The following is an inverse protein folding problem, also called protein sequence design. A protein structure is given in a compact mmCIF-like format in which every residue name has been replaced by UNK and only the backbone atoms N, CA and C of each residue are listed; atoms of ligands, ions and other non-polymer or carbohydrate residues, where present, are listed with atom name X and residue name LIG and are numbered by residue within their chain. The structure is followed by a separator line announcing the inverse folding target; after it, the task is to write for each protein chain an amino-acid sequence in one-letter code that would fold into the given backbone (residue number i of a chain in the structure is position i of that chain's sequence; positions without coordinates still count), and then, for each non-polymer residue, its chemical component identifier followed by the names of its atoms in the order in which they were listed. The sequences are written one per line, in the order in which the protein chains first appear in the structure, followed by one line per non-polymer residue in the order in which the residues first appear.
data_IF_461058488596
#
_entry.id   IF_461058488596
#
_cell.length_a   1.000
_cell.length_b   1.000
_cell.length_c   1.000
_cell.angle_alpha   90.00
_cell.angle_beta   90.00
_cell.angle_gamma   90.00
#
_symmetry.space_group_name_H-M   'P 1'
#
loop_
_entity.id
_entity.type
_entity.pdbx_description
1 polymer ?
#
# COMPACT_ATOMS: atom_id res chain seq x y z
N UNK A 1 -11.76 9.28 12.72
CA UNK A 1 -11.52 7.76 12.14
C UNK A 1 -10.39 8.21 11.43
N UNK A 2 -9.44 7.09 10.99
CA UNK A 2 -8.69 7.37 10.03
C UNK A 2 -8.30 6.64 8.66
N UNK A 3 -7.79 7.05 7.91
CA UNK A 3 -7.72 6.37 6.35
C UNK A 3 -6.13 5.91 5.91
N UNK A 4 -5.99 4.81 5.30
CA UNK A 4 -4.83 4.65 4.60
C UNK A 4 -5.07 4.61 3.19
N UNK A 5 -4.01 5.58 2.86
CA UNK A 5 -3.84 5.60 1.27
C UNK A 5 -2.50 4.71 0.87
N UNK A 6 -2.61 3.95 -0.46
CA UNK A 6 -1.87 2.58 -0.65
C UNK A 6 -1.68 3.42 -2.28
N UNK A 7 -0.15 3.64 -2.38
CA UNK A 7 0.23 4.52 -3.83
C UNK A 7 1.05 2.91 -3.85
N UNK A 8 1.04 2.43 -5.65
CA UNK A 8 2.21 1.50 -6.00
C UNK A 8 2.41 2.14 -7.39
N UNK A 9 4.21 2.28 -7.27
CA UNK A 9 4.79 3.38 -8.20
C UNK A 9 6.05 2.27 -8.34
N UNK A 10 6.24 2.61 -9.85
CA UNK A 10 7.68 2.24 -10.52
C UNK A 10 9.47 3.16 -9.99
N UNK A 11 10.07 3.01 -10.15
CA UNK A 11 11.57 3.98 -10.11
C UNK A 11 11.55 5.21 -10.63
N UNK A 12 10.07 5.80 -11.56
CA UNK A 12 10.15 7.22 -12.06
C UNK A 12 8.93 7.66 -11.28
N UNK A 13 8.67 7.07 -10.22
CA UNK A 13 7.19 7.91 -9.41
C UNK A 13 6.01 7.55 -10.15
N UNK A 14 6.16 6.61 -11.63
CA UNK A 14 4.86 6.55 -12.44
C UNK A 14 3.88 5.29 -11.95
N UNK A 15 2.56 5.21 -12.16
CA UNK A 15 1.75 4.70 -11.67
C UNK A 15 1.77 3.20 -12.48
N UNK A 16 1.81 2.41 -11.01
CA UNK A 16 2.18 0.90 -11.42
C UNK A 16 1.46 -0.13 -11.07
N UNK A 17 0.54 0.05 -11.54
CA UNK A 17 -0.89 -0.76 -11.03
C UNK A 17 -1.12 -2.51 -11.37
N UNK A 18 -0.28 -2.81 -12.46
CA UNK A 18 0.11 -4.54 -12.60
C UNK A 18 1.17 -4.70 -12.92
N UNK A 19 1.88 -6.22 -13.24
CA UNK A 19 2.75 -6.71 -13.56
C UNK A 19 2.02 -8.07 -14.66
N UNK A 20 2.86 -7.57 -15.86
CA UNK A 20 2.36 -8.52 -16.97
C UNK A 20 0.68 -8.61 -17.15
N UNK A 21 -0.16 -7.62 -16.99
CA UNK A 21 -1.55 -7.86 -16.73
C UNK A 21 -2.04 -8.03 -15.80
N UNK A 22 -1.78 -8.58 -14.75
CA UNK A 22 -2.17 -9.12 -13.16
C UNK A 22 -2.56 -7.73 -12.29
N UNK A 23 -3.12 -7.40 -11.72
CA UNK A 23 -2.99 -6.35 -10.49
C UNK A 23 -2.37 -6.54 -9.69
N UNK A 24 -1.60 -5.68 -9.07
CA UNK A 24 -1.39 -5.87 -7.73
C UNK A 24 -2.06 -5.36 -6.66
N UNK A 25 -2.00 -6.30 -6.00
CA UNK A 25 -2.76 -6.24 -4.83
C UNK A 25 -2.35 -5.61 -3.56
N UNK A 26 -3.49 -5.24 -2.77
CA UNK A 26 -3.37 -4.39 -1.26
C UNK A 26 -3.80 -4.88 -0.68
N UNK A 27 -3.22 -5.44 0.75
CA UNK A 27 -3.87 -5.86 1.96
C UNK A 27 -3.71 -4.90 3.21
N UNK A 28 -4.66 -5.00 3.69
CA UNK A 28 -4.35 -4.14 5.23
C UNK A 28 -4.71 -5.40 6.34
N UNK A 29 -3.80 -5.60 7.36
CA UNK A 29 -4.14 -6.80 8.74
C UNK A 29 -4.13 -5.50 10.13
N UNK A 30 -4.61 -5.77 11.11
CA UNK A 30 -4.61 -5.17 12.51
C UNK A 30 -4.08 -6.70 13.56
N UNK A 31 -3.76 -6.18 14.14
CA UNK A 31 -3.28 -7.42 15.36
C UNK A 31 -2.62 -8.35 14.79
N UNK A 32 -2.42 -8.64 13.52
CA UNK A 32 -1.81 -9.78 12.38
C UNK A 32 -3.90 -10.63 12.16
N UNK A 33 -4.48 -9.79 11.88
CA UNK A 33 -5.53 -10.41 11.80
C UNK A 33 -6.03 -9.65 9.71
N UNK A 34 -6.15 -10.39 9.21
CA UNK A 34 -6.60 -10.22 7.81
C UNK A 34 -7.95 -9.06 8.18
N UNK A 35 -7.92 -7.47 7.84
CA UNK A 35 -8.94 -6.91 7.83
C UNK A 35 -9.40 -6.29 6.36
N UNK A 36 -8.66 -5.97 5.31
CA UNK A 36 -9.43 -5.89 3.90
C UNK A 36 -8.68 -5.91 2.99
N UNK A 37 -8.64 -6.13 1.65
CA UNK A 37 -7.96 -6.57 0.70
C UNK A 37 -8.98 -5.46 -0.62
N UNK A 38 -7.94 -5.03 -1.41
CA UNK A 38 -8.24 -4.44 -2.72
C UNK A 38 -7.05 -4.71 -3.75
N UNK A 39 -7.67 -4.44 -4.97
CA UNK A 39 -6.03 -4.17 -5.77
C UNK A 39 -5.87 -2.69 -6.36
N UNK A 40 -4.46 -2.87 -6.56
CA UNK A 40 -4.37 -1.12 -7.00
C UNK A 40 -5.54 -0.70 -8.64
N UNK A 41 -5.98 0.47 -8.27
CA UNK A 41 -6.54 0.91 -9.01
C UNK A 41 -5.61 0.92 -10.58
N UNK A 42 -6.54 0.98 -11.62
CA UNK A 42 -5.92 0.83 -13.07
C UNK A 42 -5.44 2.34 -13.50
N UNK A 43 -6.31 3.62 -12.75
CA UNK A 43 -6.54 4.57 -13.22
C UNK A 43 -5.07 5.22 -12.53
N UNK A 44 -4.82 5.01 -11.36
CA UNK A 44 -3.64 5.55 -10.87
C UNK A 44 -2.69 5.08 -9.71
N UNK A 45 -3.20 3.36 -9.78
CA UNK A 45 -2.57 2.52 -8.77
C UNK A 45 -2.46 2.72 -7.51
N UNK A 46 -3.77 3.29 -7.02
CA UNK A 46 -3.69 3.09 -5.88
C UNK A 46 -5.21 2.73 -4.83
N UNK A 47 -4.54 2.06 -3.84
CA UNK A 47 -5.46 1.38 -2.87
C UNK A 47 -6.32 2.09 -1.93
N UNK A 48 -7.40 2.44 -1.21
CA UNK A 48 -7.70 3.35 -0.07
C UNK A 48 -8.25 2.40 0.47
N UNK A 49 -8.29 2.58 2.23
CA UNK A 49 -9.23 1.85 3.27
C UNK A 49 -9.50 3.13 4.36
N UNK A 50 -10.93 3.37 4.12
CA UNK A 50 -11.72 4.18 5.26
C UNK A 50 -12.13 3.62 6.54
N UNK A 51 -12.58 4.97 7.71
CA UNK A 51 -13.15 4.25 8.76
C UNK A 51 -12.46 3.22 9.66
N UNK A 52 -11.17 3.49 9.19
CA UNK A 52 -10.24 2.28 10.21
C UNK A 52 -10.29 2.95 11.41
N UNK A 53 -10.22 2.29 12.24
CA UNK A 53 -9.84 2.70 14.23
C UNK A 53 -8.56 2.93 14.26
N UNK A 54 -8.50 3.43 15.31
CA UNK A 54 -6.69 3.48 15.55
C UNK A 54 -6.01 2.54 16.07
N UNK A 55 -4.78 1.88 16.10
CA UNK A 55 -4.36 0.82 16.52
C UNK A 55 -2.82 0.82 15.69
N UNK A 56 -2.42 -0.69 15.33
CA UNK A 56 -1.55 -1.11 14.93
C UNK A 56 -1.96 -1.96 13.67
N UNK A 57 -1.29 -1.95 12.49
CA UNK A 57 -1.52 -2.15 11.19
C UNK A 57 -0.32 -2.38 10.50
N UNK A 58 -0.51 -3.67 9.47
CA UNK A 58 0.27 -3.70 8.10
C UNK A 58 -0.11 -3.46 6.87
N UNK A 59 0.58 -3.01 5.91
CA UNK A 59 0.00 -2.81 4.56
C UNK A 59 0.78 -3.70 4.01
N UNK A 60 0.30 -4.16 3.19
CA UNK A 60 1.20 -4.87 2.54
C UNK A 60 0.43 -4.82 0.41
N UNK A 61 1.78 -4.79 0.15
CA UNK A 61 1.76 -5.15 -1.62
C UNK A 61 2.12 -6.96 -1.91
N UNK A 62 0.92 -7.26 -2.43
CA UNK A 62 1.29 -8.77 -3.05
C UNK A 62 0.91 -8.67 -4.49
N UNK A 63 2.09 -9.41 -5.03
CA UNK A 63 2.09 -9.62 -6.63
C UNK A 63 3.08 -11.29 -7.28
N UNK A 64 2.27 -11.96 -7.40
CA UNK A 64 3.26 -13.48 -7.59
C UNK A 64 4.61 -12.99 -8.42
N UNK A 65 4.72 -12.15 -9.43
CA UNK A 65 5.74 -12.03 -10.38
C UNK A 65 6.39 -10.41 -9.69
N UNK A 66 6.28 -10.18 -8.70
CA UNK A 66 7.08 -9.02 -7.34
C UNK A 66 8.51 -9.83 -6.80
N UNK A 67 9.44 -9.28 -6.49
CA UNK A 67 10.16 -9.40 -5.34
C UNK A 67 10.54 -8.73 -4.44
N UNK A 68 9.72 -8.78 -3.53
CA UNK A 68 9.51 -10.26 -2.35
C UNK A 68 8.30 -10.05 -3.38
N UNK A 69 7.38 -11.37 -3.17
CA UNK A 69 6.16 -11.04 -3.92
C UNK A 69 5.04 -10.39 -2.77
N UNK A 70 5.55 -10.27 -1.55
CA UNK A 70 4.84 -10.14 -0.94
C UNK A 70 5.44 -8.44 -0.29
N UNK A 71 5.25 -7.55 -0.19
CA UNK A 71 6.57 -6.28 0.70
C UNK A 71 5.38 -5.92 1.24
N UNK A 72 5.65 -5.51 2.60
CA UNK A 72 4.70 -5.32 4.17
C UNK A 72 5.51 -3.72 4.51
N UNK A 73 4.51 -2.97 5.80
CA UNK A 73 4.78 -1.76 5.75
C UNK A 73 3.93 -1.75 7.28
N UNK A 74 4.79 -2.00 8.26
CA UNK A 74 4.25 -2.09 9.50
C UNK A 74 4.00 -0.37 9.61
N UNK A 75 3.02 -0.23 10.53
CA UNK A 75 2.60 1.37 10.53
C UNK A 75 1.58 1.46 12.29
N UNK A 76 1.13 2.63 12.89
CA UNK A 76 0.46 2.69 13.85
C UNK A 76 -0.41 4.34 13.34
N UNK A 77 -2.27 3.63 13.03
CA UNK A 77 -3.04 4.77 13.23
C UNK A 77 -3.24 5.36 14.46
N UNK A 78 -3.04 6.34 14.83
CA UNK A 78 -3.70 7.81 15.72
C UNK A 78 -5.08 8.21 15.13
N UNK A 79 -5.65 8.93 15.90
CA UNK A 79 -7.56 8.82 15.57
C UNK A 79 -7.08 9.94 14.08
N UNK A 80 -7.89 10.45 14.05
CA UNK A 80 -8.36 11.32 12.66
C UNK A 80 -6.91 11.94 11.95
N UNK A 81 -6.10 10.41 11.64
CA UNK A 81 -4.93 10.66 10.82
C UNK A 81 -5.59 10.02 9.21
N UNK A 82 -4.71 10.70 8.99
CA UNK A 82 -4.45 10.02 7.42
C UNK A 82 -3.22 9.53 6.96
N UNK A 83 -2.70 8.22 6.82
CA UNK A 83 -1.14 7.92 6.77
C UNK A 83 -1.17 7.61 4.66
N UNK A 84 -0.44 8.25 3.88
CA UNK A 84 0.20 7.66 2.60
C UNK A 84 1.10 6.34 2.75
N UNK A 85 1.25 5.86 2.07
CA UNK A 85 1.90 4.40 2.25
C UNK A 85 2.26 4.52 0.72
N UNK A 86 3.64 4.49 0.39
CA UNK A 86 4.04 4.65 -1.54
C UNK A 86 4.98 3.05 -1.35
N UNK A 87 4.53 1.91 -2.38
CA UNK A 87 5.66 1.33 -2.65
C UNK A 87 6.23 1.67 -3.70
N UNK A 88 7.84 1.56 -3.93
CA UNK A 88 8.36 1.51 -5.33
C UNK A 88 9.04 0.69 -5.82
N UNK A 89 8.84 0.53 -6.72
CA UNK A 89 9.23 -1.17 -7.29
C UNK A 89 10.38 -0.53 -8.96
N UNK A 90 11.43 -1.34 -9.01
CA UNK A 90 12.20 -1.21 -10.28
C UNK A 90 11.09 -1.82 -11.24
N UNK A 91 10.24 -1.54 -12.35
CA UNK A 91 9.35 -1.93 -13.20
C UNK A 91 10.18 -3.44 -13.88
N UNK A 92 11.25 -2.69 -14.83
CA UNK A 92 11.92 -3.68 -15.09
C UNK A 92 12.34 -4.87 -14.46
N UNK A 93 12.74 -4.95 -13.46
CA UNK A 93 13.66 -6.20 -12.43
C UNK A 93 12.43 -6.70 -11.39
N UNK A 94 11.35 -6.10 -11.28
CA UNK A 94 10.13 -6.28 -10.67
C UNK A 94 10.65 -6.48 -8.88
N UNK A 95 11.59 -5.56 -8.98
CA UNK A 95 12.17 -5.34 -7.31
C UNK A 95 11.84 -4.02 -6.36
N UNK A 96 11.48 -4.48 -4.92
CA UNK A 96 10.66 -3.68 -4.55
C UNK A 96 11.91 -2.63 -3.96
N UNK A 97 12.27 -1.26 -4.41
CA UNK A 97 13.42 -0.38 -3.88
C UNK A 97 12.93 0.27 -2.34
N UNK A 98 11.67 0.56 -2.16
CA UNK A 98 11.71 1.62 -1.19
C UNK A 98 10.29 1.46 -1.21
N UNK A 99 9.97 1.36 0.66
CA UNK A 99 8.66 1.94 1.11
C UNK A 99 8.62 3.67 1.47
N UNK A 100 8.28 4.38 1.22
CA UNK A 100 7.93 5.70 2.12
C UNK A 100 6.59 5.43 2.45
N UNK A 101 6.71 6.57 3.80
CA UNK A 101 5.36 6.84 4.45
C UNK A 101 5.12 8.03 5.18
N UNK A 102 3.79 8.63 4.79
CA UNK A 102 3.76 10.14 5.13
C UNK A 102 2.10 10.15 6.36
N UNK A 103 2.35 11.16 6.67
CA UNK A 103 1.30 11.13 8.03
C UNK A 103 0.76 12.49 8.21
N UNK A 104 -0.99 12.33 7.97
CA UNK A 104 -1.18 13.86 8.25
C UNK A 104 -2.70 13.47 9.36
N UNK A 105 -2.31 14.61 10.24
CA UNK A 105 -3.52 15.13 11.18
C UNK A 105 -4.28 15.81 10.45
N UNK A 106 -5.73 15.55 10.40
CA UNK A 106 -6.88 16.18 10.39
C UNK A 106 -7.52 17.07 11.57
N UNK A 107 -7.67 18.14 11.34
CA UNK A 107 -7.79 19.39 12.83
C UNK A 107 -9.10 18.68 13.76
#
# INVERSE_FOLDING_TARGET
MAEIYVAIRNQDRIAMSSVSGELILVLVTSDGRFMAQQPASLRNAMATFFDLPAGKYSVIARHPSLQPTESRKDLELSINAIIGVRFIYNEPERQLLNIETEVSYLP
#
